data_IF_323097197468
#
_entry.id   IF_323097197468
#
_cell.length_a   1.000
_cell.length_b   1.000
_cell.length_c   1.000
_cell.angle_alpha   90.00
_cell.angle_beta   90.00
_cell.angle_gamma   90.00
#
_symmetry.space_group_name_H-M   'P 1'
#
loop_
_entity.id
_entity.type
_entity.pdbx_description
1 polymer ?
#
# COMPACT_ATOMS: atom_id res chain seq x y z
N UNK A 1 17.05 22.43 13.45
CA UNK A 1 16.42 23.37 14.31
C UNK A 1 16.96 24.79 14.16
N UNK A 2 16.47 26.23 14.73
CA UNK A 2 17.13 27.47 14.56
C UNK A 2 17.09 28.27 15.93
N UNK A 3 18.02 28.71 16.14
CA UNK A 3 17.66 29.87 17.20
C UNK A 3 18.66 31.37 16.88
N UNK A 4 17.96 32.38 17.63
CA UNK A 4 18.16 33.60 17.48
C UNK A 4 18.21 34.59 18.60
N UNK A 5 18.93 35.50 18.59
CA UNK A 5 18.41 36.34 19.52
C UNK A 5 16.76 37.48 19.47
N UNK A 6 16.36 37.27 20.12
CA UNK A 6 14.44 38.40 19.85
C UNK A 6 15.09 39.24 19.12
N UNK A 7 16.43 40.09 19.66
CA UNK A 7 16.53 41.59 18.99
C UNK A 7 16.49 41.70 17.35
N UNK A 8 16.88 40.40 16.79
CA UNK A 8 17.05 40.55 15.48
C UNK A 8 16.13 40.00 14.52
N UNK A 9 14.97 39.52 14.97
CA UNK A 9 13.59 39.04 14.77
C UNK A 9 12.59 40.55 15.04
N UNK A 10 12.77 41.04 16.04
CA UNK A 10 12.47 42.90 16.62
C UNK A 10 12.76 43.93 14.79
N UNK A 11 13.97 43.63 14.47
CA UNK A 11 14.69 44.40 13.73
C UNK A 11 14.01 44.01 12.28
N UNK A 12 14.19 42.84 11.86
CA UNK A 12 14.14 41.91 10.52
C UNK A 12 11.93 41.79 10.20
N UNK A 13 11.32 41.56 11.24
CA UNK A 13 10.28 40.94 11.14
C UNK A 13 10.18 39.50 11.44
N UNK A 14 8.78 39.01 11.84
CA UNK A 14 9.34 37.79 12.19
C UNK A 14 8.68 36.46 10.56
N UNK A 15 8.51 35.69 10.54
CA UNK A 15 7.96 34.88 9.62
C UNK A 15 7.11 35.21 8.79
N UNK A 16 7.21 35.93 7.37
CA UNK A 16 5.79 36.01 6.36
C UNK A 16 5.02 35.38 6.40
N UNK A 17 3.77 35.61 6.70
CA UNK A 17 2.61 35.00 6.58
C UNK A 17 1.98 34.49 5.15
N UNK A 18 3.04 35.05 3.94
CA UNK A 18 2.30 35.02 2.48
C UNK A 18 3.25 33.64 2.26
N UNK A 19 4.59 33.30 3.14
CA UNK A 19 5.08 31.81 3.29
C UNK A 19 3.98 30.52 4.08
N UNK A 20 3.40 29.91 3.49
CA UNK A 20 2.47 29.30 4.48
C UNK A 20 3.28 27.96 4.55
N UNK A 21 4.38 27.55 3.90
CA UNK A 21 4.96 26.22 3.97
C UNK A 21 5.95 26.45 2.73
N UNK A 22 7.32 25.76 3.31
CA UNK A 22 8.31 26.09 2.83
C UNK A 22 8.88 27.52 2.29
N UNK A 23 10.15 28.00 2.31
CA UNK A 23 11.06 28.96 1.86
C UNK A 23 10.49 30.07 2.72
N UNK A 24 9.83 30.13 3.78
CA UNK A 24 9.35 30.98 5.25
C UNK A 24 11.20 31.28 5.81
N UNK A 25 11.85 29.70 6.00
CA UNK A 25 13.06 30.10 6.78
C UNK A 25 13.84 30.82 5.60
N UNK A 26 14.15 30.32 4.43
CA UNK A 26 14.81 30.58 3.51
C UNK A 26 14.88 32.71 3.22
N UNK A 27 13.31 33.10 3.52
CA UNK A 27 12.93 34.62 3.54
C UNK A 27 13.38 35.12 4.26
N UNK A 28 13.05 34.45 5.73
CA UNK A 28 13.87 35.04 7.13
C UNK A 28 15.63 34.92 7.10
N UNK A 29 16.10 34.23 6.83
CA UNK A 29 17.63 34.06 6.42
C UNK A 29 18.47 34.60 5.79
N UNK A 30 17.07 35.39 4.80
CA UNK A 30 17.83 36.34 3.62
C UNK A 30 17.47 37.32 4.24
N UNK A 31 16.63 38.38 4.76
CA UNK A 31 16.35 39.17 5.70
C UNK A 31 17.08 39.56 6.80
N UNK A 32 18.04 38.59 7.42
CA UNK A 32 18.30 38.20 8.48
C UNK A 32 20.23 38.93 7.95
N UNK A 33 20.26 38.17 6.82
CA UNK A 33 21.61 38.56 6.42
C UNK A 33 21.78 40.06 5.48
N UNK A 34 20.74 40.25 4.78
CA UNK A 34 20.07 41.68 4.83
C UNK A 34 21.45 42.88 5.65
N UNK A 35 20.41 42.98 6.80
CA UNK A 35 20.58 43.31 7.63
C UNK A 35 22.19 43.13 8.26
N UNK A 36 23.01 42.69 7.61
CA UNK A 36 24.75 42.31 7.94
C UNK A 36 24.47 41.45 9.06
N UNK A 37 23.50 40.67 9.64
CA UNK A 37 23.96 39.48 10.25
C UNK A 37 24.02 38.17 9.62
N UNK A 38 25.17 37.40 9.99
CA UNK A 38 25.75 36.41 9.90
C UNK A 38 25.20 34.73 10.41
N UNK A 39 24.19 33.97 9.29
CA UNK A 39 23.71 32.63 9.65
C UNK A 39 24.82 31.53 9.97
N UNK A 40 24.67 31.12 11.45
CA UNK A 40 25.93 30.09 11.56
C UNK A 40 25.58 28.80 11.63
N UNK A 41 25.83 27.49 11.07
CA UNK A 41 26.05 26.19 11.58
C UNK A 41 26.37 25.84 13.04
N UNK A 42 25.81 25.68 13.59
CA UNK A 42 26.12 24.90 14.91
C UNK A 42 26.12 23.48 15.67
N UNK A 43 27.35 22.59 15.00
CA UNK A 43 27.82 21.31 14.90
C UNK A 43 27.55 19.87 16.49
N UNK A 44 27.93 20.91 17.40
CA UNK A 44 27.88 20.54 18.64
C UNK A 44 26.53 19.58 19.28
N UNK A 45 25.11 20.59 18.81
CA UNK A 45 24.39 19.59 19.25
C UNK A 45 23.63 19.12 17.92
N UNK A 46 23.11 17.88 18.49
CA UNK A 46 22.54 16.70 17.36
C UNK A 46 20.76 16.81 17.87
N UNK A 47 19.87 16.73 16.74
CA UNK A 47 18.64 16.44 16.98
C UNK A 47 18.48 15.32 15.83
N UNK A 48 17.87 14.30 16.13
CA UNK A 48 16.98 13.40 15.31
C UNK A 48 16.19 14.37 14.38
N UNK A 49 15.88 14.26 13.50
CA UNK A 49 14.77 14.54 12.51
C UNK A 49 14.40 13.69 11.43
N UNK A 50 13.10 12.88 11.75
CA UNK A 50 12.57 12.29 10.73
C UNK A 50 12.09 12.97 9.94
N UNK A 51 12.39 13.16 8.58
CA UNK A 51 12.24 14.01 7.69
C UNK A 51 11.22 12.82 6.74
N UNK A 52 9.45 13.67 6.04
CA UNK A 52 8.90 13.21 5.17
C UNK A 52 7.40 12.86 6.23
N UNK A 53 7.86 12.85 7.49
CA UNK A 53 6.62 12.33 8.27
C UNK A 53 5.04 13.62 7.49
N UNK A 54 5.24 14.86 7.60
CA UNK A 54 4.38 15.87 7.37
C UNK A 54 3.28 15.95 5.97
N UNK A 55 4.38 15.54 4.87
CA UNK A 55 4.49 15.29 3.16
C UNK A 55 4.83 15.00 2.65
N UNK A 56 4.20 13.55 1.86
CA UNK A 56 5.09 12.66 0.90
C UNK A 56 5.64 13.98 -0.06
N UNK A 57 7.13 13.55 0.22
CA UNK A 57 8.52 13.75 -0.85
C UNK A 57 7.84 13.08 -2.16
N UNK A 58 8.09 14.37 -2.95
CA UNK A 58 7.40 13.56 -4.32
C UNK A 58 5.93 13.74 -4.85
N UNK A 59 5.17 13.79 -3.76
CA UNK A 59 3.78 14.52 -4.27
C UNK A 59 3.17 15.45 -5.10
N UNK A 60 2.38 15.82 -5.63
CA UNK A 60 1.87 17.02 -6.58
C UNK A 60 1.62 18.70 -6.05
N UNK A 61 1.07 18.26 -4.99
CA UNK A 61 0.73 18.84 -3.83
C UNK A 61 1.90 19.47 -2.94
N UNK A 62 3.47 18.40 -2.96
CA UNK A 62 4.15 19.14 -2.26
C UNK A 62 5.04 20.09 -3.28
N UNK A 63 5.11 19.20 -4.49
CA UNK A 63 6.07 20.34 -5.75
C UNK A 63 5.10 21.58 -5.93
N UNK A 64 3.83 21.68 -5.91
CA UNK A 64 2.93 23.29 -6.07
C UNK A 64 3.49 23.74 -4.87
N UNK A 65 3.65 23.91 -3.98
CA UNK A 65 4.08 24.51 -2.52
C UNK A 65 4.88 24.92 -2.86
N UNK A 66 6.41 23.92 -2.62
CA UNK A 66 7.67 24.78 -2.54
C UNK A 66 7.86 25.35 -4.02
N UNK A 67 7.34 25.23 -4.87
CA UNK A 67 7.69 26.04 -6.11
C UNK A 67 7.13 27.36 -6.07
N UNK A 68 5.45 27.75 -4.94
CA UNK A 68 4.75 28.21 -4.99
C UNK A 68 5.68 29.49 -3.93
N UNK A 69 6.19 29.06 -2.84
CA UNK A 69 7.45 29.84 -2.06
C UNK A 69 8.50 30.62 -2.92
N UNK A 70 8.96 29.56 -3.75
CA UNK A 70 10.18 30.05 -4.35
C UNK A 70 9.80 31.35 -5.23
N UNK A 71 8.57 30.94 -6.09
CA UNK A 71 8.10 32.19 -7.24
C UNK A 71 7.69 33.38 -6.06
N UNK A 72 7.48 33.19 -4.61
CA UNK A 72 7.33 34.40 -4.08
C UNK A 72 8.25 34.63 -3.77
N UNK A 73 9.10 33.97 -2.94
CA UNK A 73 10.82 34.85 -2.10
C UNK A 73 11.12 35.59 -3.67
N UNK A 74 11.06 34.29 -5.10
CA UNK A 74 11.46 35.52 -6.28
C UNK A 74 11.15 37.00 -6.54
N UNK A 75 9.78 37.08 -6.69
CA UNK A 75 9.10 38.04 -6.76
C UNK A 75 8.95 39.48 -5.59
N UNK A 76 9.55 38.59 -4.43
CA UNK A 76 10.02 39.58 -3.15
C UNK A 76 11.21 40.57 -3.43
N UNK A 77 12.06 39.59 -3.57
CA UNK A 77 13.51 39.70 -3.49
C UNK A 77 14.10 40.10 -4.72
N UNK A 78 13.76 39.88 -5.48
CA UNK A 78 14.34 40.39 -6.73
C UNK A 78 12.95 41.33 -7.58
N UNK A 79 13.51 42.41 -8.25
CA UNK A 79 12.86 42.93 -9.09
C UNK A 79 13.14 42.67 -10.90
N UNK A 80 12.53 43.61 -11.78
CA UNK A 80 12.56 43.59 -13.20
C UNK A 80 12.78 42.17 -13.81
N UNK A 81 13.26 42.67 -14.86
CA UNK A 81 13.05 41.30 -16.43
C UNK A 81 13.91 39.86 -15.75
N UNK A 82 15.08 40.43 -14.86
CA UNK A 82 15.40 38.83 -13.67
C UNK A 82 14.41 38.02 -13.72
N UNK A 83 13.74 39.00 -12.10
CA UNK A 83 12.63 37.69 -11.91
C UNK A 83 11.40 37.49 -13.17
N UNK A 84 10.95 37.82 -14.07
CA UNK A 84 10.33 37.19 -14.98
C UNK A 84 11.30 35.48 -15.55
N UNK A 85 12.56 36.03 -15.52
CA UNK A 85 13.08 35.09 -16.57
C UNK A 85 13.07 34.00 -15.38
N UNK A 86 13.69 33.77 -13.98
CA UNK A 86 13.39 33.11 -12.54
C UNK A 86 12.64 32.68 -12.53
N UNK A 87 11.01 33.48 -13.01
CA UNK A 87 9.63 32.73 -12.95
C UNK A 87 9.69 31.66 -13.79
N UNK A 88 9.94 31.87 -15.27
CA UNK A 88 9.75 31.40 -16.28
C UNK A 88 10.44 29.92 -15.80
N UNK A 89 11.60 30.22 -15.78
CA UNK A 89 12.50 28.69 -15.57
C UNK A 89 12.07 27.87 -14.32
N UNK A 90 11.72 28.34 -12.77
CA UNK A 90 10.66 27.63 -12.05
C UNK A 90 9.58 27.36 -12.61
N UNK A 91 8.46 27.68 -13.58
CA UNK A 91 7.94 26.79 -14.08
C UNK A 91 7.66 26.05 -14.92
N UNK A 92 8.75 25.87 -16.07
CA UNK A 92 9.20 25.04 -16.82
C UNK A 92 9.88 24.02 -16.24
N UNK A 93 10.32 24.17 -14.99
CA UNK A 93 11.03 22.84 -14.39
C UNK A 93 9.87 22.18 -13.33
N UNK A 94 8.69 23.23 -13.32
CA UNK A 94 7.44 22.40 -12.77
C UNK A 94 6.89 21.50 -13.21
N UNK A 95 6.76 22.00 -14.65
CA UNK A 95 5.76 21.68 -15.71
C UNK A 95 6.20 20.08 -16.08
N UNK A 96 8.10 20.20 -16.53
CA UNK A 96 8.50 18.91 -16.64
C UNK A 96 8.93 18.20 -15.08
N UNK A 97 8.59 18.01 -13.95
CA UNK A 97 9.08 17.12 -13.04
C UNK A 97 7.65 16.84 -12.89
N UNK A 98 6.52 17.23 -13.25
CA UNK A 98 4.88 16.74 -12.89
C UNK A 98 5.13 15.74 -14.10
N UNK A 99 5.39 16.32 -15.36
CA UNK A 99 5.28 15.15 -16.63
C UNK A 99 5.60 14.20 -16.47
N UNK A 100 7.65 14.21 -15.92
CA UNK A 100 8.26 13.04 -15.73
C UNK A 100 7.74 12.26 -14.53
N UNK A 101 7.36 12.76 -13.71
CA UNK A 101 6.22 12.13 -12.83
C UNK A 101 5.14 11.27 -12.68
N UNK A 102 4.17 12.13 -14.12
CA UNK A 102 2.62 11.12 -14.13
C UNK A 102 3.54 9.94 -15.34
N UNK A 103 4.53 10.38 -16.55
CA UNK A 103 4.92 9.03 -17.11
C UNK A 103 5.32 8.01 -15.98
N UNK A 104 6.40 8.43 -15.15
CA UNK A 104 6.64 7.33 -14.06
C UNK A 104 5.90 6.39 -13.25
N UNK A 105 4.99 7.20 -12.92
CA UNK A 105 3.75 6.49 -12.61
C UNK A 105 3.21 5.39 -13.01
N UNK A 106 2.85 5.99 -14.56
CA UNK A 106 1.77 5.24 -15.41
C UNK A 106 2.84 4.12 -15.96
N UNK A 107 3.96 4.07 -16.21
CA UNK A 107 5.40 3.21 -16.22
C UNK A 107 5.10 2.24 -14.99
N UNK A 108 5.38 2.85 -14.06
CA UNK A 108 5.34 1.34 -12.59
C UNK A 108 3.98 0.86 -12.47
N UNK A 109 2.17 1.29 -13.31
CA UNK A 109 1.48 0.90 -13.11
C UNK A 109 1.25 0.05 -13.95
N UNK A 110 1.75 0.11 -14.90
CA UNK A 110 1.33 -0.38 -16.73
C UNK A 110 2.40 -1.57 -16.55
N UNK A 111 3.84 -1.00 -16.76
CA UNK A 111 4.75 -1.88 -16.79
C UNK A 111 4.96 -2.89 -16.45
N UNK A 112 4.65 -3.58 -15.54
CA UNK A 112 4.73 -4.97 -15.14
C UNK A 112 3.68 -5.92 -16.04
N UNK A 113 2.54 -5.48 -16.01
CA UNK A 113 1.73 -6.16 -17.07
C UNK A 113 1.85 -5.89 -18.69
N UNK A 114 2.61 -4.82 -19.10
CA UNK A 114 2.90 -4.73 -19.94
C UNK A 114 4.14 -5.83 -20.47
N UNK A 115 5.45 -5.77 -19.53
CA UNK A 115 6.40 -6.96 -19.74
C UNK A 115 5.93 -8.40 -19.78
N UNK A 116 4.91 -8.44 -19.12
CA UNK A 116 4.14 -9.31 -18.68
C UNK A 116 3.82 -10.09 -20.45
N UNK A 117 2.97 -9.37 -20.62
CA UNK A 117 1.80 -9.56 -21.89
C UNK A 117 3.02 -10.18 -22.97
N UNK A 118 4.07 -9.28 -22.76
CA UNK A 118 5.15 -9.35 -24.07
C UNK A 118 5.93 -10.89 -23.88
N UNK A 119 6.01 -10.99 -22.71
CA UNK A 119 6.41 -12.48 -22.72
C UNK A 119 5.94 -13.63 -22.55
N UNK A 120 4.40 -13.70 -22.53
CA UNK A 120 3.58 -14.34 -22.68
C UNK A 120 3.24 -14.44 -24.20
N UNK A 121 3.06 -13.26 -24.77
CA UNK A 121 2.79 -13.51 -26.62
C UNK A 121 4.36 -14.27 -26.76
N UNK A 122 5.41 -13.70 -26.30
CA UNK A 122 6.37 -14.37 -26.79
C UNK A 122 6.61 -15.72 -26.82
N UNK A 123 6.35 -16.48 -25.40
CA UNK A 123 6.84 -17.46 -24.95
C UNK A 123 5.59 -18.45 -26.21
N UNK A 124 4.36 -17.77 -26.50
CA UNK A 124 3.43 -18.43 -27.36
C UNK A 124 3.79 -18.78 -28.61
N UNK A 125 4.02 -17.72 -29.45
CA UNK A 125 4.72 -17.70 -30.49
C UNK A 125 6.30 -18.37 -30.62
N UNK A 126 7.11 -18.86 -29.54
CA UNK A 126 8.45 -19.13 -29.46
C UNK A 126 7.69 -20.72 -29.51
N UNK A 127 6.74 -21.36 -28.40
CA UNK A 127 6.63 -22.20 -28.41
C UNK A 127 5.81 -22.90 -29.77
N UNK A 128 4.93 -22.43 -30.43
CA UNK A 128 4.05 -22.45 -31.75
C UNK A 128 5.36 -22.45 -32.51
N UNK A 129 6.10 -21.68 -32.45
CA UNK A 129 7.71 -22.00 -33.81
C UNK A 129 8.25 -23.45 -33.29
N UNK A 130 8.42 -24.24 -32.69
CA UNK A 130 9.51 -25.11 -31.87
C UNK A 130 8.36 -26.38 -32.04
N UNK A 131 6.85 -25.89 -31.71
CA UNK A 131 6.25 -27.08 -32.06
C UNK A 131 5.77 -27.64 -33.47
N UNK A 132 5.52 -26.64 -34.32
CA UNK A 132 5.70 -26.83 -35.54
C UNK A 132 6.38 -27.36 -36.64
N UNK A 133 7.95 -26.84 -36.27
CA UNK A 133 8.96 -27.12 -37.26
C UNK A 133 9.97 -28.29 -36.78
N UNK A 134 9.43 -28.86 -35.38
CA UNK A 134 10.15 -29.67 -34.80
C UNK A 134 9.06 -30.92 -33.83
N UNK A 135 8.49 -30.91 -33.65
CA UNK A 135 7.79 -31.79 -33.07
C UNK A 135 6.18 -32.43 -34.08
N UNK A 136 5.50 -31.61 -34.50
CA UNK A 136 4.34 -31.78 -35.87
C UNK A 136 4.48 -31.23 -37.02
N UNK A 137 5.45 -32.02 -37.61
CA UNK A 137 5.98 -31.53 -38.93
C UNK A 137 4.55 -30.80 -39.68
N UNK A 138 4.50 -29.78 -40.69
CA UNK A 138 4.30 -29.05 -41.61
C UNK A 138 2.33 -29.30 -41.01
N UNK A 139 2.04 -28.80 -39.59
CA UNK A 139 0.54 -28.46 -39.17
C UNK A 139 0.72 -26.96 -39.41
N UNK A 140 -0.29 -26.83 -40.86
CA UNK A 140 -0.81 -25.46 -41.42
C UNK A 140 -2.18 -25.35 -40.22
N UNK A 141 -1.22 -24.55 -38.69
CA UNK A 141 -2.59 -23.63 -38.03
C UNK A 141 -3.12 -22.50 -39.23
N UNK A 142 -4.38 -22.32 -38.95
CA UNK A 142 -4.75 -20.95 -39.33
C UNK A 142 -4.49 -19.46 -38.85
N UNK A 143 -3.62 -18.20 -39.56
CA UNK A 143 -3.14 -17.72 -39.08
C UNK A 143 -3.72 -16.50 -38.24
N UNK A 144 -5.28 -16.55 -38.50
CA UNK A 144 -6.17 -15.87 -38.24
C UNK A 144 -6.44 -16.14 -36.65
N UNK A 145 -6.61 -17.55 -36.49
CA UNK A 145 -7.13 -18.14 -35.48
C UNK A 145 -5.77 -18.07 -34.20
N UNK A 146 -4.36 -18.12 -34.47
CA UNK A 146 -3.65 -17.99 -33.59
C UNK A 146 -3.29 -16.21 -33.05
N UNK A 147 -3.27 -15.34 -34.40
CA UNK A 147 -3.13 -13.90 -34.21
C UNK A 147 -4.43 -13.42 -33.35
N UNK A 148 -5.67 -14.55 -32.89
CA UNK A 148 -6.69 -14.18 -32.18
C UNK A 148 -6.42 -14.67 -30.59
N UNK A 149 -6.36 -16.05 -30.45
CA UNK A 149 -6.05 -17.14 -29.69
C UNK A 149 -4.94 -16.03 -28.69
N UNK A 150 -3.79 -15.92 -29.31
CA UNK A 150 -2.85 -15.75 -28.24
C UNK A 150 -3.07 -14.18 -27.40
N UNK A 151 -3.54 -13.05 -28.03
CA UNK A 151 -3.50 -12.03 -27.10
C UNK A 151 -5.27 -12.13 -26.46
N UNK A 152 -5.85 -12.99 -26.80
CA UNK A 152 -7.66 -14.30 -26.10
C UNK A 152 -6.55 -14.24 -24.59
N UNK A 153 -6.16 -15.56 -24.99
CA UNK A 153 -5.16 -16.21 -23.63
C UNK A 153 -4.13 -15.24 -22.88
N UNK A 154 -3.38 -14.54 -23.77
CA UNK A 154 -2.51 -13.26 -22.73
C UNK A 154 -3.62 -12.63 -21.59
N UNK A 155 -4.69 -11.91 -22.65
CA UNK A 155 -5.51 -11.50 -21.23
C UNK A 155 -6.23 -11.92 -20.67
N UNK A 156 -6.72 -13.70 -20.23
CA UNK A 156 -7.18 -14.22 -19.75
C UNK A 156 -6.14 -14.55 -18.48
N UNK A 157 -4.94 -14.12 -18.37
CA UNK A 157 -3.75 -14.71 -17.86
C UNK A 157 -3.48 -13.51 -17.19
N UNK A 158 -3.61 -12.08 -17.61
CA UNK A 158 -2.98 -11.13 -16.96
C UNK A 158 -4.28 -10.77 -16.36
N UNK A 159 -5.66 -11.01 -16.53
CA UNK A 159 -6.82 -11.31 -15.96
C UNK A 159 -6.68 -11.95 -14.39
N UNK A 160 -6.15 -13.28 -14.62
CA UNK A 160 -5.94 -13.94 -13.68
C UNK A 160 -4.73 -13.37 -12.55
N UNK A 161 -3.79 -13.13 -13.01
CA UNK A 161 -2.65 -12.37 -12.65
C UNK A 161 -3.21 -10.75 -11.51
N UNK A 162 -3.96 -10.73 -12.34
CA UNK A 162 -4.52 -9.34 -11.93
C UNK A 162 -5.45 -9.80 -10.05
N UNK A 163 -6.21 -10.14 -10.66
CA UNK A 163 -6.84 -10.70 -9.28
C UNK A 163 -6.77 -11.85 -7.75
N UNK A 164 -5.53 -12.56 -8.76
CA UNK A 164 -4.72 -12.71 -7.28
C UNK A 164 -3.62 -12.38 -7.02
N UNK A 165 -3.40 -10.90 -7.20
CA UNK A 165 -2.51 -9.84 -6.98
C UNK A 165 -1.21 -9.81 -7.03
N UNK A 166 -0.55 -10.27 -8.34
CA UNK A 166 0.65 -10.36 -8.77
C UNK A 166 1.22 -9.21 -9.20
N UNK A 167 -0.12 -8.13 -9.18
CA UNK A 167 0.76 -6.62 -9.41
C UNK A 167 0.61 -5.67 -8.21
N UNK A 168 0.18 -5.96 -7.36
CA UNK A 168 -0.21 -5.23 -6.43
C UNK A 168 1.10 -5.05 -5.36
N UNK A 169 1.53 -3.85 -4.53
CA UNK A 169 2.70 -4.03 -3.58
C UNK A 169 3.43 -5.00 -2.79
N UNK A 170 4.46 -5.20 -3.10
CA UNK A 170 5.64 -6.49 -2.71
C UNK A 170 5.20 -8.03 -2.85
N UNK A 171 6.08 -7.43 -4.10
CA UNK A 171 5.78 -8.89 -4.81
C UNK A 171 5.84 -10.45 -3.84
N UNK A 172 5.13 -11.35 -3.94
CA UNK A 172 5.37 -12.57 -3.62
C UNK A 172 5.54 -13.55 -4.54
N UNK A 173 6.44 -14.43 -4.52
CA UNK A 173 6.63 -16.14 -5.65
C UNK A 173 5.44 -17.07 -5.48
N UNK A 174 4.64 -16.42 -4.53
CA UNK A 174 3.31 -17.54 -4.21
C UNK A 174 2.17 -17.35 -5.45
N UNK A 175 2.58 -15.95 -5.64
CA UNK A 175 1.38 -15.01 -6.14
C UNK A 175 1.83 -15.58 -8.04
N UNK A 176 2.72 -15.60 -8.14
CA UNK A 176 3.00 -15.84 -9.61
C UNK A 176 2.68 -17.50 -9.79
N UNK A 177 3.31 -18.36 -9.02
CA UNK A 177 2.57 -19.27 -9.04
C UNK A 177 1.07 -19.46 -9.32
N UNK A 178 0.52 -18.88 -8.46
CA UNK A 178 -1.10 -19.09 -8.01
C UNK A 178 -1.66 -18.55 -9.52
N UNK A 179 -0.71 -17.28 -9.37
CA UNK A 179 -1.40 -16.31 -10.73
C UNK A 179 -1.39 -17.50 -12.33
N UNK A 180 -0.36 -18.39 -12.32
CA UNK A 180 -0.13 -19.22 -13.89
C UNK A 180 -1.13 -20.55 -13.67
N UNK A 181 -1.02 -20.86 -12.36
CA UNK A 181 -2.06 -22.36 -12.20
C UNK A 181 -3.55 -21.81 -12.24
N UNK A 182 -4.24 -20.57 -11.61
CA UNK A 182 -5.15 -20.19 -12.21
C UNK A 182 -5.46 -19.96 -13.98
N UNK A 183 -4.67 -19.01 -13.74
CA UNK A 183 -4.46 -19.02 -15.56
C UNK A 183 -4.64 -20.23 -16.46
N UNK A 184 -4.10 -21.20 -16.17
CA UNK A 184 -3.80 -22.78 -17.16
C UNK A 184 -5.03 -22.97 -16.91
N UNK A 185 -5.92 -23.40 -15.63
CA UNK A 185 -6.81 -23.73 -15.58
C UNK A 185 -7.97 -23.50 -16.20
N UNK A 186 -7.96 -22.15 -16.18
CA UNK A 186 -8.77 -20.94 -17.07
C UNK A 186 -8.95 -21.20 -18.28
N UNK A 187 -7.76 -20.86 -19.23
CA UNK A 187 -6.96 -21.20 -20.69
C UNK A 187 -7.34 -22.92 -20.72
N UNK A 188 -7.09 -23.68 -20.62
CA UNK A 188 -7.42 -24.97 -20.57
C UNK A 188 -8.45 -25.42 -20.59
N UNK A 189 -9.55 -25.29 -19.63
CA UNK A 189 -10.77 -25.70 -19.37
C UNK A 189 -11.70 -24.47 -20.62
N UNK A 190 -11.55 -23.41 -21.50
CA UNK A 190 -12.09 -22.75 -21.90
C UNK A 190 -11.29 -23.13 -23.44
N UNK A 191 -10.01 -23.19 -23.46
CA UNK A 191 -9.95 -24.13 -24.76
C UNK A 191 -10.53 -25.41 -25.39
N UNK A 192 -10.41 -26.33 -24.07
CA UNK A 192 -11.45 -27.77 -24.28
C UNK A 192 -13.12 -27.50 -24.69
N UNK A 193 -13.73 -26.28 -24.81
CA UNK A 193 -14.69 -25.84 -25.18
C UNK A 193 -14.89 -25.25 -26.07
N UNK A 194 -13.43 -24.79 -26.71
CA UNK A 194 -13.91 -24.65 -28.42
C UNK A 194 -14.22 -25.31 -29.26
N UNK A 195 -14.66 -25.01 -30.38
CA UNK A 195 -14.82 -25.74 -31.70
C UNK A 195 -13.92 -26.75 -32.34
N UNK A 196 -13.91 -27.62 -32.84
CA UNK A 196 -12.91 -28.01 -33.55
C UNK A 196 -11.67 -27.58 -34.00
N UNK A 197 -12.58 -27.03 -35.33
CA UNK A 197 -12.51 -26.03 -36.31
C UNK A 197 -11.20 -24.97 -35.66
N UNK A 198 -11.74 -24.58 -34.59
CA UNK A 198 -10.54 -23.04 -34.33
C UNK A 198 -9.37 -23.08 -33.33
N UNK A 199 -9.35 -25.29 -32.77
CA UNK A 199 -8.09 -25.89 -32.18
C UNK A 199 -6.71 -25.93 -32.84
N UNK A 200 -5.67 -25.94 -32.08
CA UNK A 200 -4.68 -26.47 -32.30
C UNK A 200 -3.87 -27.28 -31.35
N UNK A 201 -2.86 -27.32 -31.28
CA UNK A 201 -2.06 -28.24 -30.41
C UNK A 201 -2.48 -27.98 -28.66
N UNK A 202 -2.84 -28.94 -28.07
CA UNK A 202 -2.68 -28.14 -26.87
C UNK A 202 -1.57 -28.42 -26.12
N UNK A 203 -0.62 -28.84 -26.95
CA UNK A 203 1.00 -29.11 -26.42
C UNK A 203 1.55 -27.19 -26.58
N UNK A 204 0.99 -26.70 -27.37
CA UNK A 204 1.38 -25.08 -27.75
C UNK A 204 0.85 -24.64 -26.55
N UNK A 205 -0.02 -25.02 -25.69
CA UNK A 205 -0.77 -23.88 -24.96
C UNK A 205 -0.09 -24.38 -23.51
N UNK A 206 0.23 -25.68 -23.28
CA UNK A 206 0.79 -26.00 -21.81
C UNK A 206 1.97 -25.81 -21.58
N UNK A 207 2.82 -25.88 -23.02
CA UNK A 207 4.46 -25.49 -23.09
C UNK A 207 4.55 -24.00 -23.03
N UNK A 208 3.28 -23.20 -23.85
CA UNK A 208 3.34 -21.72 -23.94
C UNK A 208 3.48 -21.47 -22.45
N UNK A 209 2.47 -21.67 -21.61
CA UNK A 209 2.03 -21.34 -20.27
C UNK A 209 3.19 -21.68 -19.39
N UNK A 210 3.87 -22.94 -19.70
CA UNK A 210 5.51 -23.30 -18.78
C UNK A 210 6.59 -22.19 -18.96
N UNK A 211 6.64 -22.25 -20.22
CA UNK A 211 7.51 -20.85 -20.78
C UNK A 211 7.44 -19.66 -20.07
N UNK A 212 6.47 -19.26 -20.55
CA UNK A 212 5.59 -17.85 -20.00
C UNK A 212 6.42 -17.81 -18.11
N UNK A 213 6.20 -18.45 -17.56
CA UNK A 213 6.02 -18.87 -16.20
C UNK A 213 7.92 -18.76 -15.82
N UNK A 214 8.68 -19.61 -16.53
CA UNK A 214 10.14 -19.44 -15.72
C UNK A 214 10.55 -18.54 -16.77
N UNK A 215 9.70 -17.74 -17.71
CA UNK A 215 10.57 -16.20 -18.44
C UNK A 215 10.51 -15.32 -17.32
N UNK A 216 9.09 -15.49 -17.19
CA UNK A 216 8.62 -14.42 -15.95
C UNK A 216 9.54 -14.35 -14.58
N UNK A 217 9.18 -15.53 -13.96
CA UNK A 217 10.22 -15.69 -12.81
C UNK A 217 11.61 -15.14 -12.74
N UNK A 218 12.45 -15.88 -14.28
CA UNK A 218 13.70 -14.99 -14.45
C UNK A 218 13.77 -13.22 -14.39
N UNK A 219 12.82 -12.92 -15.12
CA UNK A 219 12.51 -11.00 -14.98
C UNK A 219 12.50 -10.81 -13.60
N UNK A 220 11.39 -11.65 -12.65
CA UNK A 220 11.47 -10.92 -11.54
C UNK A 220 12.61 -10.83 -10.57
N UNK A 221 13.30 -12.27 -10.46
CA UNK A 221 14.55 -12.65 -10.07
C UNK A 221 15.25 -11.25 -10.58
N UNK A 222 15.29 -11.00 -11.65
CA UNK A 222 16.43 -9.85 -12.26
C UNK A 222 16.22 -8.22 -11.63
N UNK A 223 14.45 -7.93 -11.68
CA UNK A 223 14.23 -6.87 -10.97
C UNK A 223 14.36 -6.78 -9.76
N UNK A 224 13.84 -7.87 -9.02
CA UNK A 224 14.41 -7.70 -7.10
C UNK A 224 15.80 -7.77 -7.47
N UNK A 225 16.55 -8.20 -8.24
CA UNK A 225 18.08 -7.88 -7.99
C UNK A 225 18.79 -6.62 -7.93
N UNK A 226 18.21 -6.05 -9.06
CA UNK A 226 18.79 -4.56 -9.71
C UNK A 226 17.46 -3.46 -8.60
N UNK A 227 16.69 -3.99 -8.06
CA UNK A 227 15.73 -3.06 -6.74
C UNK A 227 14.77 -2.50 -7.55
N UNK A 228 14.32 -2.38 -8.78
CA UNK A 228 12.95 -1.97 -9.07
C UNK A 228 12.13 -2.52 -8.79
N UNK A 229 12.01 -3.95 -8.21
CA UNK A 229 10.19 -4.61 -7.70
C UNK A 229 10.86 -4.97 -5.63
N UNK A 230 10.07 -4.08 -5.75
CA UNK A 230 9.85 -4.58 -3.82
C UNK A 230 9.26 -5.80 -3.67
N UNK A 231 10.42 -6.74 -2.53
CA UNK A 231 9.50 -7.62 -2.36
C UNK A 231 8.80 -7.33 -0.39
N UNK A 232 7.62 -7.93 -0.75
CA UNK A 232 7.68 -7.96 1.21
C UNK A 232 8.49 -8.73 1.86
N UNK A 233 9.64 -7.83 2.86
CA UNK A 233 10.80 -8.57 3.65
C UNK A 233 9.99 -9.68 4.16
N UNK A 234 10.67 -10.88 3.66
CA UNK A 234 10.73 -12.01 4.77
C UNK A 234 10.89 -11.57 5.54
N UNK A 235 11.18 -10.38 6.27
CA UNK A 235 11.74 -10.11 7.58
C UNK A 235 10.40 -9.28 8.05
N UNK A 236 9.28 -8.92 7.54
CA UNK A 236 8.16 -8.23 8.24
C UNK A 236 6.94 -9.57 9.28
N UNK A 237 7.37 -10.52 8.81
CA UNK A 237 6.92 -12.09 9.36
C UNK A 237 7.91 -12.26 10.38
N UNK A 238 8.98 -11.88 10.42
CA UNK A 238 10.33 -12.71 11.71
C UNK A 238 10.75 -11.23 12.86
N UNK A 239 10.52 -10.17 12.63
CA UNK A 239 10.70 -8.83 13.09
C UNK A 239 11.24 -8.72 14.68
N UNK A 240 12.14 -9.77 15.26
CA UNK A 240 12.60 -9.51 16.34
C UNK A 240 13.08 -8.28 16.69
N UNK A 241 11.93 -7.96 17.99
CA UNK A 241 11.79 -6.88 18.40
C UNK A 241 12.32 -6.64 19.90
N UNK A 242 13.30 -6.13 20.39
CA UNK A 242 13.57 -5.45 21.66
C UNK A 242 12.88 -3.96 22.27
N UNK A 243 12.83 -4.21 23.17
CA UNK A 243 12.00 -2.87 23.89
C UNK A 243 13.08 -2.33 25.26
N UNK A 244 13.73 -1.48 25.04
CA UNK A 244 14.67 -0.32 25.46
C UNK A 244 13.65 0.11 27.01
N UNK A 245 13.29 -0.42 27.70
CA UNK A 245 12.08 0.18 28.74
C UNK A 245 12.39 0.09 30.19
N UNK A 246 11.70 0.61 30.96
CA UNK A 246 10.66 0.39 32.67
C UNK A 246 9.86 -0.30 32.18
N UNK A 247 9.74 -1.28 33.47
CA UNK A 247 8.77 -2.44 33.58
C UNK A 247 7.42 -1.74 32.97
N UNK A 248 7.03 -0.38 33.35
CA UNK A 248 5.45 0.06 33.24
C UNK A 248 5.51 0.13 31.68
N UNK A 249 6.65 0.89 31.21
CA UNK A 249 6.57 1.17 29.64
C UNK A 249 6.65 -0.16 28.49
N UNK A 250 7.12 -1.12 29.17
CA UNK A 250 7.05 -2.24 28.58
C UNK A 250 5.79 -2.71 28.74
N UNK A 251 5.21 -2.85 29.94
CA UNK A 251 3.56 -3.60 29.82
C UNK A 251 2.89 -2.74 28.59
N UNK A 252 2.90 -0.65 28.64
CA UNK A 252 2.33 -0.15 27.76
C UNK A 252 2.54 -0.11 26.21
N UNK A 253 3.77 -0.26 25.82
CA UNK A 253 4.44 -0.71 24.77
C UNK A 253 3.51 -2.28 24.08
N UNK A 254 3.43 -3.55 24.72
CA UNK A 254 3.62 -4.33 24.28
C UNK A 254 1.16 -4.39 24.47
N UNK A 255 1.02 -3.86 25.34
CA UNK A 255 -0.36 -3.86 25.22
C UNK A 255 -0.79 -3.05 23.95
N UNK A 256 0.03 -1.87 23.83
CA UNK A 256 -0.01 -0.97 21.69
C UNK A 256 0.14 -1.87 20.72
N UNK A 257 1.24 -2.92 20.71
CA UNK A 257 1.31 -3.85 20.17
C UNK A 257 0.27 -4.71 20.06
N UNK A 258 -0.01 -5.27 21.00
CA UNK A 258 -1.13 -6.24 20.51
C UNK A 258 -2.35 -5.96 20.21
N UNK A 259 -2.56 -4.71 20.27
CA UNK A 259 -3.92 -4.29 19.94
C UNK A 259 -3.98 -3.83 18.69
N UNK A 260 -2.71 -2.92 18.12
CA UNK A 260 -2.49 -2.78 16.61
C UNK A 260 -1.98 -4.89 15.56
N UNK A 261 -2.34 -5.77 16.74
CA UNK A 261 -2.10 -7.08 16.13
C UNK A 261 -0.87 -7.44 15.88
N UNK A 262 -0.16 -7.16 16.14
CA UNK A 262 1.32 -7.01 16.18
C UNK A 262 1.90 -8.05 18.04
N UNK A 263 1.51 -8.83 18.49
CA UNK A 263 1.76 -9.37 19.48
C UNK A 263 3.22 -10.06 19.59
N UNK A 264 3.08 -10.66 18.61
CA UNK A 264 4.41 -11.90 18.17
C UNK A 264 5.90 -11.53 18.26
N UNK A 265 5.53 -10.58 18.11
CA UNK A 265 7.18 -9.54 17.63
C UNK A 265 8.12 -9.24 18.70
N UNK A 266 7.68 -8.86 19.84
CA UNK A 266 8.50 -8.48 21.29
C UNK A 266 9.43 -9.57 21.57
N UNK A 267 10.56 -9.66 21.69
CA UNK A 267 11.25 -10.83 22.35
C UNK A 267 11.43 -10.52 23.46
N UNK A 268 11.27 -9.16 24.39
CA UNK A 268 11.84 -8.61 25.74
C UNK A 268 12.47 -7.77 25.86
N UNK A 269 12.30 -7.29 27.73
CA UNK A 269 12.57 -6.38 27.86
C UNK A 269 14.44 -6.13 27.75
N UNK A 270 14.63 -4.89 27.88
CA UNK A 270 16.45 -4.40 28.08
C UNK A 270 15.96 -3.37 28.79
N UNK A 271 16.76 -3.39 30.20
CA UNK A 271 16.87 -2.55 31.72
C UNK A 271 17.67 -1.22 31.15
N UNK A 272 17.01 -0.05 31.44
CA UNK A 272 17.64 1.15 31.33
C UNK A 272 17.50 1.66 32.19
N UNK A 273 18.64 1.49 33.10
CA UNK A 273 18.74 1.82 34.73
C UNK A 273 19.37 0.76 35.66
N UNK A 274 19.79 1.41 37.01
CA UNK A 274 20.08 0.60 37.81
C UNK A 274 19.02 0.07 39.00
N UNK A 275 18.37 0.23 39.17
CA UNK A 275 16.88 0.22 39.66
C UNK A 275 15.45 -0.18 39.42
N UNK A 276 15.56 -1.69 38.20
CA UNK A 276 14.10 -2.01 37.89
C UNK A 276 13.95 -3.40 38.50
N UNK A 277 12.65 -3.55 38.94
CA UNK A 277 12.02 -5.04 39.52
C UNK A 277 11.70 -5.74 38.13
N UNK A 278 11.59 -6.86 38.05
CA UNK A 278 11.20 -7.70 36.94
C UNK A 278 12.15 -8.61 35.88
N UNK A 279 11.45 -9.43 34.83
CA UNK A 279 12.43 -10.16 33.82
C UNK A 279 12.92 -9.46 32.64
N UNK A 280 14.11 -9.15 32.82
CA UNK A 280 14.95 -8.53 31.37
C UNK A 280 15.31 -9.50 30.95
N UNK A 281 15.80 -9.25 29.47
CA UNK A 281 16.88 -9.90 28.24
C UNK A 281 18.02 -9.96 29.01
N UNK A 282 18.72 -8.37 29.91
CA UNK A 282 19.57 -8.71 30.33
C UNK A 282 19.70 -6.73 30.36
N UNK A 283 20.80 -6.16 30.38
CA UNK A 283 21.13 -5.09 30.86
C UNK A 283 21.83 -3.69 29.30
N UNK A 284 21.33 -2.59 29.53
CA UNK A 284 21.73 -1.97 28.22
C UNK A 284 23.21 -1.85 27.67
N UNK A 285 24.15 -2.18 28.70
CA UNK A 285 25.74 -2.41 28.13
C UNK A 285 25.96 -3.77 27.53
N UNK A 286 24.64 -4.78 27.82
CA UNK A 286 24.83 -5.80 26.71
C UNK A 286 23.95 -5.76 25.40
N UNK A 287 23.16 -4.30 24.84
CA UNK A 287 22.17 -4.61 24.00
C UNK A 287 23.32 -4.76 22.26
N UNK A 288 24.28 -4.32 22.51
CA UNK A 288 25.01 -4.79 20.92
C UNK A 288 25.18 -6.81 20.86
N UNK A 289 25.54 -7.23 22.53
CA UNK A 289 25.54 -8.56 22.13
C UNK A 289 24.25 -9.12 22.04
N UNK A 290 23.21 -8.58 22.64
CA UNK A 290 21.66 -9.18 22.58
C UNK A 290 21.21 -9.06 21.26
N UNK A 291 21.49 -8.26 20.51
CA UNK A 291 20.86 -7.86 18.91
C UNK A 291 21.90 -8.33 18.10
N UNK A 292 22.91 -8.95 18.53
CA UNK A 292 23.84 -10.14 17.76
C UNK A 292 23.29 -11.51 17.87
N UNK A 293 23.29 -11.53 19.01
CA UNK A 293 22.69 -13.35 19.63
C UNK A 293 21.54 -13.58 19.51
N UNK A 294 20.45 -12.72 19.21
CA UNK A 294 19.26 -12.74 18.79
C UNK A 294 18.94 -12.47 17.10
N UNK A 295 19.53 -11.97 16.42
CA UNK A 295 19.38 -11.30 14.99
C UNK A 295 18.02 -10.35 15.37
N UNK A 296 18.01 -9.53 16.10
CA UNK A 296 17.61 -8.56 15.97
C UNK A 296 17.78 -7.44 14.95
N UNK A 297 16.36 -6.82 14.81
CA UNK A 297 16.22 -6.08 13.74
C UNK A 297 15.19 -5.01 13.84
N UNK A 298 15.13 -4.79 15.18
CA UNK A 298 13.94 -3.56 15.43
C UNK A 298 14.43 -3.30 17.28
N UNK A 299 14.43 -2.28 17.57
CA UNK A 299 14.31 -1.78 18.75
C UNK A 299 13.64 -0.43 19.35
N UNK A 300 12.92 -1.20 20.08
CA UNK A 300 11.91 0.55 21.12
C UNK A 300 12.81 1.05 21.90
N UNK A 301 12.94 2.42 22.04
CA UNK A 301 13.69 3.33 23.25
C UNK A 301 12.41 3.61 23.86
N UNK A 302 12.56 3.69 25.11
CA UNK A 302 11.06 4.21 25.95
C UNK A 302 12.45 5.62 26.37
N UNK A 303 11.50 6.86 26.95
CA UNK A 303 12.20 8.06 27.54
C UNK A 303 12.31 7.57 29.30
N UNK A 304 11.47 6.68 29.49
CA UNK A 304 11.18 6.63 31.04
C UNK A 304 12.35 5.55 31.45
N UNK A 305 13.78 6.53 31.54
CA UNK A 305 15.34 5.54 31.97
C UNK A 305 16.26 6.11 31.04
N UNK A 306 16.38 6.21 30.05
CA UNK A 306 17.25 6.90 28.92
C UNK A 306 17.05 8.65 28.59
N UNK A 307 18.32 9.20 28.78
CA UNK A 307 17.71 10.56 28.34
C UNK A 307 17.80 10.31 26.34
N UNK A 308 17.42 11.65 25.96
CA UNK A 308 17.63 11.23 24.36
C UNK A 308 19.27 11.35 24.21
N UNK A 309 19.96 11.92 24.36
CA UNK A 309 21.22 12.14 24.50
C UNK A 309 22.02 10.67 24.82
N UNK A 310 21.68 9.96 25.51
CA UNK A 310 22.01 8.90 25.71
C UNK A 310 21.22 7.70 24.60
N UNK A 311 20.59 7.96 24.31
CA UNK A 311 19.37 7.09 23.42
C UNK A 311 19.75 7.63 21.72
N UNK A 312 20.67 8.72 22.17
CA UNK A 312 21.34 8.93 20.60
C UNK A 312 22.66 8.35 20.20
N UNK A 313 23.15 8.31 21.52
CA UNK A 313 24.61 7.42 21.55
C UNK A 313 25.15 5.94 21.63
N UNK A 314 23.77 5.57 22.02
CA UNK A 314 23.41 4.48 21.68
C UNK A 314 23.08 3.67 20.42
N UNK A 315 22.49 4.25 19.82
CA UNK A 315 21.73 4.54 17.94
C UNK A 315 23.03 4.47 17.08
N UNK A 316 24.15 5.23 17.48
CA UNK A 316 25.41 5.51 16.85
C UNK A 316 26.50 4.01 17.34
N UNK A 317 25.92 3.06 18.09
CA UNK A 317 27.21 1.76 18.53
C UNK A 317 26.49 0.86 17.63
N UNK A 318 25.10 1.07 17.39
CA UNK A 318 24.38 0.23 16.85
C UNK A 318 24.78 -0.75 15.28
N UNK A 319 24.49 -2.04 14.90
CA UNK A 319 24.85 -2.34 13.34
C UNK A 319 24.32 -1.98 12.46
N UNK A 320 24.94 -1.79 11.15
CA UNK A 320 23.79 -1.20 9.97
C UNK A 320 22.61 -2.86 10.41
N UNK A 321 21.25 -1.76 9.65
CA UNK A 321 20.22 -2.54 9.46
C UNK A 321 19.23 -2.72 10.66
N UNK A 322 19.76 -2.27 11.63
CA UNK A 322 18.92 -2.42 12.96
C UNK A 322 18.13 -0.86 13.20
N UNK A 323 16.81 -1.14 12.90
CA UNK A 323 15.36 -0.08 12.90
C UNK A 323 15.41 0.22 14.31
N UNK A 324 15.43 1.81 14.45
CA UNK A 324 14.79 2.51 16.09
C UNK A 324 13.82 2.86 16.12
N UNK A 325 12.73 2.81 17.07
CA UNK A 325 11.81 3.57 17.39
C UNK A 325 11.86 3.79 18.27
N UNK A 326 10.64 4.92 18.87
CA UNK A 326 10.74 5.69 19.87
C UNK A 326 9.29 5.91 20.75
N UNK A 327 9.47 5.58 21.65
CA UNK A 327 8.22 5.94 22.54
C UNK A 327 8.33 6.82 23.54
N UNK A 328 7.27 8.20 23.76
CA UNK A 328 7.34 8.88 24.79
C UNK A 328 6.08 8.09 25.56
N UNK A 329 7.02 8.54 27.07
CA UNK A 329 6.04 8.08 28.04
C UNK A 329 4.69 8.87 28.14
N UNK A 330 3.81 8.05 28.04
CA UNK A 330 2.36 8.13 28.58
C UNK A 330 1.56 8.94 26.85
N UNK A 331 2.32 8.84 25.53
CA UNK A 331 1.63 8.63 24.50
C UNK A 331 1.33 7.35 23.97
N UNK A 332 -0.13 7.49 23.36
CA UNK A 332 -0.59 6.12 22.94
C UNK A 332 0.40 5.92 21.53
N UNK A 333 1.57 5.98 21.02
CA UNK A 333 2.34 5.78 20.19
C UNK A 333 3.34 5.41 20.07
N UNK A 334 4.28 4.74 19.13
CA UNK A 334 5.60 4.18 19.15
C UNK A 334 6.17 5.08 17.95
N UNK A 335 6.93 6.08 17.46
CA UNK A 335 7.56 6.74 16.39
C UNK A 335 9.10 6.54 15.92
N UNK A 336 8.82 5.96 14.62
CA UNK A 336 10.28 5.56 14.17
C UNK A 336 9.91 5.03 12.82
N UNK A 337 11.14 5.18 11.62
CA UNK A 337 11.33 4.88 10.50
C UNK A 337 12.03 3.85 10.16
N UNK A 338 11.87 3.13 9.06
CA UNK A 338 12.24 1.84 8.76
C UNK A 338 13.26 1.76 7.50
N UNK A 339 13.11 3.23 6.95
CA UNK A 339 13.14 3.86 5.79
C UNK A 339 13.56 5.36 5.21
N UNK A 340 14.27 5.83 4.67
CA UNK A 340 14.42 7.34 4.38
C UNK A 340 13.23 7.52 3.69
N UNK A 341 12.56 6.22 2.43
CA UNK A 341 11.98 6.19 1.82
C UNK A 341 10.19 5.67 2.22
N UNK A 342 10.17 5.66 3.15
CA UNK A 342 8.97 5.28 3.74
C UNK A 342 8.56 6.23 4.34
N UNK A 343 7.18 6.06 4.74
CA UNK A 343 6.82 6.86 6.10
C UNK A 343 7.39 6.77 7.23
N UNK A 344 7.23 7.40 8.52
CA UNK A 344 7.48 6.44 9.79
C UNK A 344 6.33 5.73 10.28
N UNK A 345 6.55 4.50 10.38
CA UNK A 345 5.56 3.39 10.76
C UNK A 345 5.35 4.03 12.13
N UNK A 346 4.30 4.42 11.82
CA UNK A 346 3.26 5.22 13.45
C UNK A 346 2.10 4.09 13.84
N UNK A 347 2.89 3.16 14.50
CA UNK A 347 1.84 2.76 15.09
C UNK A 347 0.21 2.67 16.12
N UNK A 348 -0.14 3.64 15.80
CA UNK A 348 -1.50 3.95 16.26
C UNK A 348 -2.53 2.36 16.14
N UNK A 349 -3.08 2.69 17.58
CA UNK A 349 -4.54 2.12 17.53
C UNK A 349 -5.14 2.28 16.39
N UNK A 350 -4.74 1.14 15.23
CA UNK A 350 -5.24 1.52 13.60
C UNK A 350 -5.66 -0.02 13.18
N UNK A 351 -7.01 -0.44 13.37
CA UNK A 351 -7.17 -1.82 12.85
C UNK A 351 -7.05 -2.08 11.63
N UNK A 352 -6.29 -2.92 11.23
CA UNK A 352 -5.86 -3.73 10.07
C UNK A 352 -7.17 -4.64 9.83
N UNK A 353 -8.01 -3.72 8.63
CA UNK A 353 -8.82 -4.28 7.96
C UNK A 353 -9.00 -4.91 6.92
N UNK A 354 -8.99 -5.94 6.89
CA UNK A 354 -8.64 -7.15 5.45
C UNK A 354 -9.93 -6.78 4.44
N UNK A 355 -11.17 -6.28 4.64
CA UNK A 355 -11.64 -5.20 3.64
C UNK A 355 -10.42 -4.61 2.72
N UNK A 356 -9.76 -3.83 3.35
CA UNK A 356 -8.93 -2.64 2.71
C UNK A 356 -7.94 -3.17 2.09
N UNK A 357 -7.72 -4.96 2.16
CA UNK A 357 -6.55 -5.29 1.44
C UNK A 357 -7.09 -5.21 -0.42
N UNK A 358 -6.35 -5.05 -1.26
CA UNK A 358 -6.64 -4.57 -2.85
C UNK A 358 -6.70 -5.97 -3.36
N UNK A 359 -6.79 -7.20 -3.01
CA UNK A 359 -6.93 -8.78 -3.36
C UNK A 359 -8.49 -8.81 -3.17
N UNK A 360 -8.49 -8.03 -1.53
CA UNK A 360 -9.88 -8.28 -1.03
C UNK A 360 -11.05 -7.09 -1.77
N UNK A 361 -11.16 -6.19 -1.80
CA UNK A 361 -11.24 -5.43 -2.67
C UNK A 361 -12.11 -5.62 -4.39
N UNK A 362 -11.05 -6.43 -4.84
CA UNK A 362 -11.27 -6.51 -6.37
C UNK A 362 -12.55 -7.94 -6.17
N UNK A 363 -11.85 -9.32 -5.15
CA UNK A 363 -12.95 -10.04 -5.45
C UNK A 363 -14.38 -9.63 -4.77
N UNK A 364 -14.38 -8.63 -4.04
CA UNK A 364 -15.71 -8.15 -3.51
C UNK A 364 -16.42 -7.93 -4.63
N UNK A 365 -15.31 -6.73 -5.60
CA UNK A 365 -16.26 -6.86 -6.41
C UNK A 365 -16.36 -7.48 -7.74
N UNK A 366 -15.32 -8.65 -7.57
CA UNK A 366 -15.74 -10.08 -8.43
C UNK A 366 -16.95 -10.46 -8.31
N UNK A 367 -17.45 -10.68 -6.99
CA UNK A 367 -18.68 -11.48 -6.35
C UNK A 367 -19.80 -10.64 -6.75
N UNK A 368 -19.62 -9.30 -6.31
CA UNK A 368 -20.94 -8.30 -7.26
C UNK A 368 -21.35 -8.67 -8.54
N UNK A 369 -20.28 -8.36 -9.28
CA UNK A 369 -20.64 -8.47 -10.87
C UNK A 369 -21.13 -9.82 -10.80
N UNK A 370 -20.59 -11.06 -10.69
CA UNK A 370 -21.05 -12.78 -10.83
C UNK A 370 -22.17 -12.98 -10.58
N UNK A 371 -22.95 -12.51 -8.97
CA UNK A 371 -24.07 -12.74 -8.55
C UNK A 371 -25.01 -11.78 -9.48
N UNK A 372 -24.60 -10.75 -10.00
CA UNK A 372 -25.76 -9.65 -10.41
C UNK A 372 -25.99 -10.58 -12.32
N UNK A 373 -24.85 -10.94 -12.63
CA UNK A 373 -24.90 -12.13 -13.77
C UNK A 373 -25.85 -13.06 -13.75
N UNK A 374 -25.68 -13.95 -12.64
CA UNK A 374 -26.24 -14.66 -12.08
C UNK A 374 -27.75 -14.48 -11.82
N UNK A 375 -27.99 -13.57 -11.58
CA UNK A 375 -29.34 -13.03 -11.07
C UNK A 375 -30.04 -12.78 -12.48
N UNK A 376 -29.26 -11.91 -13.33
CA UNK A 376 -29.90 -11.39 -14.86
C UNK A 376 -30.27 -12.95 -15.73
N UNK A 377 -29.14 -13.92 -15.66
CA UNK A 377 -29.54 -15.39 -16.09
C UNK A 377 -30.62 -16.02 -15.72
N UNK A 378 -30.24 -15.72 -14.65
CA UNK A 378 -31.76 -16.93 -13.60
C UNK A 378 -33.27 -16.11 -13.64
N UNK A 379 -33.26 -15.37 -14.22
CA UNK A 379 -34.29 -14.23 -14.11
C UNK A 379 -35.53 -15.10 -14.20
N UNK A 380 -36.49 -15.52 -14.95
CA UNK A 380 -37.09 -16.52 -15.17
C UNK A 380 -37.58 -17.36 -13.55
N UNK A 381 -36.70 -17.44 -12.83
CA UNK A 381 -36.81 -18.35 -11.82
C UNK A 381 -36.53 -17.25 -10.34
N UNK A 382 -36.17 -15.89 -10.66
CA UNK A 382 -35.95 -14.75 -9.11
C UNK A 382 -37.56 -14.32 -9.36
N UNK A 383 -38.40 -14.49 -10.69
CA UNK A 383 -39.44 -13.89 -10.31
C UNK A 383 -40.43 -13.90 -9.50
N UNK A 384 -40.40 -15.23 -9.02
CA UNK A 384 -41.19 -16.42 -7.96
C UNK A 384 -40.86 -15.97 -6.68
N UNK A 385 -39.30 -16.24 -6.22
CA UNK A 385 -38.77 -15.96 -5.35
C UNK A 385 -38.47 -14.16 -4.62
N UNK A 386 -38.60 -13.49 -5.32
CA UNK A 386 -38.29 -11.68 -4.91
C UNK A 386 -39.96 -11.10 -4.58
N UNK A 387 -40.04 -10.65 -3.64
CA UNK A 387 -41.38 -10.10 -3.24
C UNK A 387 -41.44 -8.77 -4.71
N UNK A 388 -40.50 -7.83 -4.77
CA UNK A 388 -40.38 -6.58 -5.79
C UNK A 388 -39.83 -7.01 -6.58
N UNK A 389 -40.16 -7.59 -7.47
CA UNK A 389 -39.27 -7.71 -9.13
C UNK A 389 -38.41 -6.53 -9.53
N UNK A 390 -39.23 -5.36 -9.51
CA UNK A 390 -38.84 -4.23 -10.36
C UNK A 390 -37.32 -3.41 -9.41
N UNK A 391 -37.58 -3.67 -7.94
CA UNK A 391 -36.97 -3.06 -7.17
C UNK A 391 -35.92 -4.19 -7.25
N UNK A 392 -35.67 -5.13 -7.00
CA UNK A 392 -34.91 -6.40 -6.87
C UNK A 392 -33.73 -6.32 -8.25
N UNK A 393 -34.21 -6.64 -9.60
CA UNK A 393 -33.58 -6.18 -10.67
C UNK A 393 -32.95 -4.62 -10.71
N UNK A 394 -33.61 -3.54 -10.31
CA UNK A 394 -32.71 -2.55 -10.19
C UNK A 394 -31.39 -2.21 -9.34
N UNK A 395 -31.64 -3.16 -8.46
CA UNK A 395 -30.84 -3.23 -7.71
C UNK A 395 -29.40 -3.96 -8.16
N UNK A 396 -29.93 -5.30 -8.83
CA UNK A 396 -28.97 -5.85 -9.36
C UNK A 396 -28.13 -5.35 -10.55
N UNK A 397 -28.51 -3.75 -11.07
CA UNK A 397 -27.87 -3.23 -12.43
C UNK A 397 -27.42 -2.50 -11.46
N UNK A 398 -27.94 -1.40 -10.63
CA UNK A 398 -27.39 -0.65 -9.45
C UNK A 398 -25.21 -1.41 -8.58
N UNK A 399 -26.05 -2.54 -8.51
CA UNK A 399 -24.51 -3.29 -8.13
C UNK A 399 -23.50 -3.74 -9.50
N UNK A 400 -24.40 -4.11 -10.33
CA UNK A 400 -23.77 -4.31 -11.70
C UNK A 400 -22.58 -3.31 -12.21
N UNK A 401 -23.34 -1.80 -12.19
CA UNK A 401 -22.32 -0.74 -12.30
C UNK A 401 -21.87 -0.07 -11.70
N UNK A 402 -21.74 -0.56 -10.29
CA UNK A 402 -20.85 -0.22 -9.11
C UNK A 402 -21.40 1.16 -9.05
N UNK A 403 -22.50 1.38 -8.36
CA UNK A 403 -23.72 2.47 -7.24
C UNK A 403 -23.55 1.83 -6.53
N UNK A 404 -23.82 0.23 -6.34
CA UNK A 404 -24.20 -0.01 -4.83
C UNK A 404 -23.19 -1.67 -4.48
N UNK A 405 -22.81 -1.92 -3.89
CA UNK A 405 -22.71 -3.43 -3.52
C UNK A 405 -23.59 -4.20 -2.95
N UNK A 406 -23.77 -5.21 -2.73
CA UNK A 406 -24.44 -6.55 -2.22
C UNK A 406 -24.49 -6.24 -0.71
N UNK A 407 -23.40 -6.49 -0.08
CA UNK A 407 -22.87 -6.32 0.90
C UNK A 407 -21.84 -5.09 1.51
N UNK A 408 -22.16 -4.80 3.16
CA UNK A 408 -21.76 -3.45 2.96
C UNK A 408 -21.75 -2.98 4.34
N UNK A 409 -21.20 -1.24 4.96
CA UNK A 409 -21.43 -0.94 6.12
C UNK A 409 -23.00 -0.84 6.53
N UNK A 410 -23.26 -0.69 7.74
CA UNK A 410 -24.46 -0.21 8.54
C UNK A 410 -24.51 1.14 8.99
N UNK A 411 -23.45 1.89 9.32
CA UNK A 411 -23.59 2.56 9.87
C UNK A 411 -22.37 3.98 9.11
N UNK A 412 -21.42 3.47 7.55
CA UNK A 412 -21.13 4.00 6.82
C UNK A 412 -19.96 5.33 7.90
N UNK A 413 -19.24 4.77 8.87
CA UNK A 413 -18.34 6.02 9.60
C UNK A 413 -17.15 6.00 8.70
N UNK A 414 -16.79 7.40 8.56
CA UNK A 414 -15.68 8.12 7.85
C UNK A 414 -14.13 7.25 7.99
N UNK A 415 -14.05 6.73 9.29
CA UNK A 415 -13.16 5.62 9.75
C UNK A 415 -13.01 4.54 9.24
N UNK A 416 -13.69 4.11 8.55
CA UNK A 416 -13.79 2.60 7.72
C UNK A 416 -13.31 2.88 6.00
N UNK A 417 -12.77 1.55 5.55
CA UNK A 417 -12.38 1.49 4.11
C UNK A 417 -13.39 1.78 3.32
N UNK A 418 -13.70 3.00 2.26
CA UNK A 418 -14.70 3.34 1.69
C UNK A 418 -15.72 2.17 0.81
N UNK A 419 -16.64 1.83 1.08
CA UNK A 419 -17.65 0.97 -0.15
C UNK A 419 -18.50 1.75 -0.32
N UNK A 420 -18.82 0.67 -1.24
CA UNK A 420 -20.44 1.57 -2.35
C UNK A 420 -21.59 1.25 -1.38
N UNK A 421 -22.22 2.33 -1.44
CA UNK A 421 -24.20 2.14 -0.90
C UNK A 421 -24.48 0.29 -0.62
N UNK A 422 -24.72 -0.16 0.52
CA UNK A 422 -24.88 -1.82 0.41
C UNK A 422 -26.50 -1.91 0.01
N UNK A 423 -26.60 -2.97 -0.91
CA UNK A 423 -28.32 -3.98 -0.69
C UNK A 423 -28.21 -4.36 0.69
N UNK A 424 -27.77 -4.66 1.28
CA UNK A 424 -27.61 -5.54 2.84
C UNK A 424 -26.37 -5.14 3.44
N UNK A 425 -26.75 -4.41 4.61
CA UNK A 425 -25.71 -4.42 5.82
C UNK A 425 -25.14 -5.63 6.06
N UNK A 426 -24.11 -4.79 7.17
CA UNK A 426 -23.24 -5.94 7.47
C UNK A 426 -23.93 -6.50 8.79
N UNK A 427 -25.18 -6.46 8.94
CA UNK A 427 -26.19 -7.60 9.46
C UNK A 427 -27.25 -8.53 8.44
N UNK A 428 -27.00 -8.46 7.19
CA UNK A 428 -27.78 -8.89 6.77
C UNK A 428 -29.62 -8.16 6.01
N UNK A 429 -29.19 -6.95 6.99
CA UNK A 429 -30.58 -6.07 6.93
C UNK A 429 -30.31 -5.33 5.89
N UNK A 430 -31.26 -4.71 4.86
CA UNK A 430 -31.40 -3.25 4.28
C UNK A 430 -31.24 -2.39 5.56
N UNK A 431 -30.63 -1.17 5.61
CA UNK A 431 -30.38 0.05 6.03
C UNK A 431 -31.63 0.20 6.82
N UNK A 432 -32.81 0.19 6.39
CA UNK A 432 -34.10 0.56 6.53
C UNK A 432 -35.22 -0.24 7.36
N UNK A 433 -34.33 -1.36 7.89
CA UNK A 433 -34.86 -2.61 8.48
C UNK A 433 -33.73 -2.73 9.38
N UNK A 434 -33.02 -2.14 9.94
CA UNK A 434 -32.00 -2.17 11.03
C UNK A 434 -32.52 -1.32 12.08
N UNK A 435 -32.80 -2.21 13.23
CA UNK A 435 -33.13 -1.42 14.71
C UNK A 435 -31.83 -1.70 15.43
N UNK A 436 -30.81 -2.13 15.04
CA UNK A 436 -29.73 -1.92 16.51
C UNK A 436 -29.69 -0.62 16.16
N UNK A 437 -29.01 -0.45 17.84
CA UNK A 437 -28.26 1.13 18.25
C UNK A 437 -26.87 1.40 17.77
N UNK A 438 -26.77 2.17 17.33
CA UNK A 438 -25.27 2.99 16.33
C UNK A 438 -24.30 2.43 16.68
N UNK A 439 -24.36 2.02 18.11
CA UNK A 439 -22.67 1.39 19.01
C UNK A 439 -22.59 0.40 18.14
N UNK A 440 -23.96 -0.46 18.33
CA UNK A 440 -24.10 -2.52 18.25
C UNK A 440 -23.95 -2.13 16.44
N UNK A 441 -24.23 -1.30 15.23
CA UNK A 441 -24.33 -1.48 14.47
C UNK A 441 -22.54 -0.96 13.30
N UNK A 442 -21.89 -0.04 14.78
CA UNK A 442 -20.51 0.07 14.35
C UNK A 442 -20.07 -1.11 14.63
N UNK A 443 -19.67 -1.05 15.80
CA UNK A 443 -19.27 -3.05 15.86
C UNK A 443 -19.33 -4.13 14.98
N UNK A 444 -20.67 -4.30 14.57
CA UNK A 444 -20.89 -4.86 13.27
C UNK A 444 -19.77 -4.67 12.18
N UNK A 445 -20.05 -3.92 12.12
CA UNK A 445 -18.93 -2.82 10.71
C UNK A 445 -17.78 -3.09 10.76
N UNK A 446 -17.29 -2.46 12.24
CA UNK A 446 -15.66 -2.93 12.29
C UNK A 446 -15.28 -4.48 12.23
N UNK A 447 -16.25 -5.67 12.38
CA UNK A 447 -15.78 -7.10 12.45
C UNK A 447 -15.92 -7.50 10.96
N UNK A 448 -16.51 -6.93 10.29
CA UNK A 448 -17.56 -7.15 9.02
C UNK A 448 -15.67 -6.32 8.16
N UNK A 449 -15.42 -5.37 8.58
CA UNK A 449 -14.35 -4.86 7.67
C UNK A 449 -13.11 -5.53 8.15
N UNK A 450 -12.87 -6.36 9.35
CA UNK A 450 -11.73 -6.71 9.79
C UNK A 450 -11.42 -8.40 9.81
N UNK A 451 -12.86 -8.74 9.52
CA UNK A 451 -12.92 -10.17 9.11
C UNK A 451 -13.46 -10.81 8.02
N UNK A 452 -13.44 -9.74 6.87
CA UNK A 452 -14.02 -9.79 5.54
C UNK A 452 -13.01 -10.97 4.86
N UNK A 453 -14.32 -11.69 4.22
CA UNK A 453 -14.01 -12.75 3.00
C UNK A 453 -15.17 -12.96 2.00
N UNK A 454 -15.23 -13.27 0.80
CA UNK A 454 -15.93 -13.47 0.04
C UNK A 454 -17.12 -14.45 0.09
N UNK A 455 -16.94 -15.19 1.24
CA UNK A 455 -17.94 -16.37 1.72
C UNK A 455 -18.54 -15.50 2.92
N UNK A 456 -17.71 -14.76 3.49
CA UNK A 456 -18.84 -13.75 4.37
C UNK A 456 -20.03 -13.17 3.62
N UNK A 457 -19.20 -12.59 3.07
CA UNK A 457 -20.47 -11.79 1.90
C UNK A 457 -21.62 -12.76 1.39
N UNK A 458 -21.01 -13.97 0.43
CA UNK A 458 -22.40 -15.25 -0.14
C UNK A 458 -23.12 -15.38 1.61
N UNK A 459 -22.36 -15.84 2.51
CA UNK A 459 -23.56 -15.99 3.52
C UNK A 459 -24.20 -14.77 3.94
N UNK A 460 -23.66 -13.87 4.07
CA UNK A 460 -24.47 -13.13 4.21
C UNK A 460 -25.85 -12.15 3.59
N UNK A 461 -25.31 -12.60 2.16
CA UNK A 461 -26.62 -12.60 1.01
C UNK A 461 -27.48 -13.64 1.16
N UNK A 462 -27.07 -14.87 1.68
CA UNK A 462 -27.78 -16.37 1.41
C UNK A 462 -29.28 -15.83 2.65
N UNK A 463 -28.74 -15.42 3.71
CA UNK A 463 -29.45 -14.93 4.57
C UNK A 463 -30.46 -13.78 4.85
N UNK A 464 -30.05 -12.78 3.68
CA UNK A 464 -30.48 -11.49 3.30
C UNK A 464 -31.24 -12.02 2.24
N UNK A 465 -31.41 -13.03 1.84
CA UNK A 465 -32.01 -13.09 0.12
C UNK A 465 -33.28 -12.67 -0.11
N UNK A 466 -34.37 -12.75 0.65
CA UNK A 466 -35.56 -11.78 0.76
C UNK A 466 -35.27 -10.49 0.44
N UNK A 467 -34.57 -10.16 1.01
CA UNK A 467 -34.54 -8.32 1.42
C UNK A 467 -33.67 -7.79 0.25
N UNK A 468 -32.88 -8.60 -1.12
CA UNK A 468 -32.36 -8.33 -2.00
C UNK A 468 -33.43 -7.02 -3.04
N UNK A 469 -34.36 -6.99 -2.35
CA UNK A 469 -35.57 -6.30 -3.09
C UNK A 469 -35.96 -4.69 -2.59
N UNK A 470 -34.79 -4.46 -1.88
CA UNK A 470 -35.21 -3.21 -1.02
C UNK A 470 -34.21 -1.47 -1.14
#
# INVERSE_FOLDING_TARGET
FMMMPKKILDEVGDFDEQFFMYGEDVDLSYRIQKAGYKNYYFADSTIIHFKGESTKRGSLNYVRMFYKAMSLFVKKHYSGTKAGIYIFFIQAAILMRALFSAIGHLLKKIGLPVLDAIIILTSLWLTKFFWSNYIKGETNYSPNVILIAFPVFTAIFLLAAYYTGLYDKGYKQSQLVRSTLVAALIILSTYALLPESVRFSRGILVLGIALSYILMNIMRRLFIKWQYLETIPKDYERQQTIVVAGEKDYKAITSLMQQAGMPEKVLGRIESGLTQTGPSLGKINQLPSLVKKYSVNEIIFCENGLSFKEIINIVKTLPTGIYSKFHSAGSSSIVGSNSSKEKGDYVAVGNNYNIANPVQRRNKRLLDILLSMFFIIGFPVFIFLQKKITKFYKNVFDVLFAKKTWVGYAAMPNSFPALKTPVLTSTSLPSQLNELPVEALLKSDEWYATGYSVLTDLKKINRGFKFLCY
#
